data_IF_499734547905
#
_entry.id   IF_499734547905
#
_cell.length_a   1.000
_cell.length_b   1.000
_cell.length_c   1.000
_cell.angle_alpha   90.00
_cell.angle_beta   90.00
_cell.angle_gamma   90.00
#
_symmetry.space_group_name_H-M   'P 1'
#
loop_
_entity.id
_entity.type
_entity.pdbx_description
1 polymer ?
#
# COMPACT_ATOMS: atom_id res chain seq x y z
N UNK A 1 10.75 4.31 -6.19
CA UNK A 1 9.98 4.84 -6.07
C UNK A 1 8.96 4.78 -7.24
N UNK A 2 7.44 4.18 -6.88
CA UNK A 2 6.85 4.01 -8.13
C UNK A 2 6.70 5.21 -8.40
N UNK A 3 6.30 5.20 -9.89
CA UNK A 3 6.10 6.10 -11.26
C UNK A 3 4.66 6.70 -11.17
N UNK A 4 3.62 5.44 -10.58
CA UNK A 4 2.19 5.39 -10.75
C UNK A 4 1.94 4.11 -9.37
N UNK A 5 0.65 4.66 -9.21
CA UNK A 5 0.05 3.91 -8.20
C UNK A 5 -1.04 3.16 -8.92
N UNK A 6 -1.26 2.15 -8.74
CA UNK A 6 -2.94 1.20 -9.19
C UNK A 6 -4.13 2.22 -8.90
N UNK A 7 -4.98 2.37 -9.45
CA UNK A 7 -6.25 3.17 -9.40
C UNK A 7 -6.62 2.83 -8.22
N UNK A 8 -6.71 1.46 -8.03
CA UNK A 8 -7.77 1.12 -6.72
C UNK A 8 -7.38 1.95 -5.62
N UNK A 9 -6.00 1.85 -5.71
CA UNK A 9 -5.26 2.64 -4.49
C UNK A 9 -5.81 3.84 -4.28
N UNK A 10 -5.05 4.48 -5.39
CA UNK A 10 -5.57 5.93 -5.59
C UNK A 10 -7.27 6.13 -5.12
N UNK A 11 -8.04 5.50 -5.62
CA UNK A 11 -9.57 5.36 -5.22
C UNK A 11 -9.89 5.35 -3.95
N UNK A 12 -9.43 4.37 -3.04
CA UNK A 12 -8.79 4.09 -1.92
C UNK A 12 -8.59 5.03 -0.80
N UNK A 13 -7.87 5.83 -0.76
CA UNK A 13 -7.09 7.18 -0.16
C UNK A 13 -8.20 8.28 -0.41
N UNK A 14 -8.54 8.62 -1.54
CA UNK A 14 -9.33 9.47 -1.76
C UNK A 14 -10.80 9.39 -1.04
N UNK A 15 -11.53 8.39 -1.21
CA UNK A 15 -12.61 7.69 -0.64
C UNK A 15 -12.23 8.10 0.99
N UNK A 16 -10.98 7.56 2.05
CA UNK A 16 -10.70 7.51 3.19
C UNK A 16 -10.87 8.98 3.20
N UNK A 17 -10.16 9.80 2.36
CA UNK A 17 -9.96 11.35 2.59
C UNK A 17 -11.12 12.12 2.91
N UNK A 18 -12.41 11.80 1.88
CA UNK A 18 -13.43 11.97 2.22
C UNK A 18 -14.44 11.42 3.34
N UNK A 19 -14.18 10.46 3.76
CA UNK A 19 -14.84 9.64 5.06
C UNK A 19 -14.35 10.29 5.97
N UNK A 20 -13.11 11.05 6.54
CA UNK A 20 -12.61 11.53 8.05
C UNK A 20 -13.16 13.07 7.72
N UNK A 21 -13.23 13.41 8.51
CA UNK A 21 -14.09 14.62 8.69
C UNK A 21 -12.77 15.56 9.03
N UNK A 22 -12.22 16.14 8.73
CA UNK A 22 -11.29 16.88 8.28
C UNK A 22 -12.34 18.71 8.35
N UNK A 23 -11.37 19.64 8.48
CA UNK A 23 -11.45 21.02 8.44
C UNK A 23 -12.02 21.84 7.30
N UNK A 24 -12.79 22.37 7.04
CA UNK A 24 -12.96 22.99 5.67
C UNK A 24 -11.82 23.65 4.85
N UNK A 25 -10.68 23.57 5.42
CA UNK A 25 -9.34 24.20 5.16
C UNK A 25 -8.11 24.37 6.32
N UNK A 26 -7.10 24.05 5.75
CA UNK A 26 -5.62 24.14 6.73
C UNK A 26 -4.60 23.93 5.34
N UNK A 27 -3.52 23.09 5.77
CA UNK A 27 -2.53 22.76 5.68
C UNK A 27 -1.71 21.55 5.69
N UNK A 28 -1.67 20.08 4.59
CA UNK A 28 -1.27 19.13 4.48
C UNK A 28 -0.20 18.57 3.92
N UNK A 29 0.58 17.50 4.82
CA UNK A 29 1.73 17.19 4.56
C UNK A 29 1.60 15.96 3.96
N UNK A 30 1.88 15.56 2.95
CA UNK A 30 2.51 13.95 2.35
C UNK A 30 4.06 13.22 2.71
N UNK A 31 4.12 12.78 4.28
CA UNK A 31 5.42 12.56 4.83
C UNK A 31 5.82 11.07 3.87
N UNK A 32 6.96 11.21 2.82
CA UNK A 32 7.39 10.29 2.44
C UNK A 32 6.61 10.20 0.67
N UNK A 33 6.77 11.22 0.32
CA UNK A 33 5.65 11.75 -0.61
C UNK A 33 6.47 11.05 -1.79
N UNK A 34 7.06 10.69 -2.10
CA UNK A 34 7.54 10.17 -3.19
C UNK A 34 8.36 10.76 -4.51
N UNK A 35 7.32 10.43 -5.44
CA UNK A 35 7.31 11.18 -6.83
C UNK A 35 5.82 11.74 -6.57
N UNK A 36 4.96 12.16 -5.54
CA UNK A 36 3.99 12.75 -5.87
C UNK A 36 2.78 12.34 -5.97
N UNK A 37 2.42 11.39 -6.56
CA UNK A 37 0.98 10.83 -6.91
C UNK A 37 0.30 11.02 -6.26
N UNK A 38 0.27 10.32 -4.92
CA UNK A 38 -0.47 10.47 -3.90
C UNK A 38 -0.98 11.93 -3.18
N UNK A 39 0.05 12.81 -3.37
CA UNK A 39 -0.19 13.68 -2.62
C UNK A 39 -0.87 14.52 -3.53
N UNK A 40 -1.23 14.22 -4.97
CA UNK A 40 -1.88 14.85 -5.71
C UNK A 40 -3.71 14.29 -5.40
N UNK A 41 -3.15 12.90 -5.40
CA UNK A 41 -4.71 12.44 -5.12
C UNK A 41 -5.28 12.82 -3.62
N UNK A 42 -4.42 13.54 -2.86
CA UNK A 42 -4.76 14.50 -1.31
C UNK A 42 -5.42 15.78 -1.67
N UNK A 43 -4.59 16.44 -2.53
CA UNK A 43 -5.09 17.71 -2.90
C UNK A 43 -6.07 17.90 -3.73
N UNK A 44 -6.79 16.42 -4.43
CA UNK A 44 -7.99 16.40 -5.00
C UNK A 44 -9.26 15.97 -3.87
N UNK A 45 -8.47 15.42 -3.24
CA UNK A 45 -9.78 15.19 -1.87
C UNK A 45 -9.90 16.75 -0.80
N UNK A 46 -9.30 17.02 -0.99
CA UNK A 46 -8.99 18.15 0.05
C UNK A 46 -8.74 19.67 -0.91
N UNK A 47 -9.30 20.00 -1.58
CA UNK A 47 -9.47 21.21 -2.64
C UNK A 47 -8.90 22.67 -2.59
N UNK A 48 -9.39 23.15 -1.23
CA UNK A 48 -9.59 23.86 -0.29
C UNK A 48 -8.19 24.37 1.07
N UNK A 49 -7.53 23.09 1.11
CA UNK A 49 -6.43 23.06 1.21
C UNK A 49 -4.93 23.15 0.62
N UNK A 50 -4.14 23.63 1.45
CA UNK A 50 -2.48 23.90 1.19
C UNK A 50 -2.07 22.53 1.25
N UNK A 51 -1.57 21.72 -0.21
CA UNK A 51 -0.88 20.37 0.05
C UNK A 51 0.12 20.48 0.08
N UNK A 52 1.29 20.08 0.81
CA UNK A 52 2.51 19.65 0.88
C UNK A 52 3.02 18.13 0.56
N UNK A 53 4.25 17.92 -0.12
CA UNK A 53 4.93 16.78 0.05
C UNK A 53 6.56 16.93 0.22
N UNK A 54 7.22 15.82 1.26
CA UNK A 54 8.65 15.79 1.79
C UNK A 54 8.90 14.43 1.22
N UNK A 55 10.02 14.24 1.26
CA UNK A 55 10.77 12.97 1.15
C UNK A 55 12.24 12.86 1.08
N UNK A 56 12.91 11.60 1.28
CA UNK A 56 14.37 12.08 1.81
C UNK A 56 15.36 11.85 0.45
N UNK A 57 14.70 11.41 -0.80
CA UNK A 57 15.05 11.32 -1.96
C UNK A 57 14.84 12.64 -2.58
N UNK A 58 16.29 13.88 -2.81
CA UNK A 58 15.85 15.09 -3.70
C UNK A 58 15.53 14.87 -5.08
N UNK A 59 15.50 13.50 -5.20
CA UNK A 59 15.41 13.14 -6.98
C UNK A 59 13.97 13.23 -6.88
N UNK A 60 13.42 12.07 -6.27
CA UNK A 60 11.89 12.01 -6.26
C UNK A 60 11.50 13.46 -5.74
N UNK A 61 11.64 14.13 -4.86
CA UNK A 61 11.30 15.60 -4.86
C UNK A 61 11.35 16.69 -6.10
N UNK A 62 12.16 16.14 -7.12
CA UNK A 62 12.36 17.12 -8.29
C UNK A 62 11.29 16.64 -9.12
N UNK A 63 11.22 15.05 -9.48
CA UNK A 63 10.64 14.60 -10.16
C UNK A 63 8.96 15.51 -9.70
N UNK A 64 8.13 15.38 -8.48
CA UNK A 64 7.25 15.20 -7.68
C UNK A 64 7.23 17.22 -8.47
N UNK A 65 7.60 18.05 -7.74
CA UNK A 65 8.01 19.61 -8.11
C UNK A 65 7.46 19.40 -9.99
N UNK A 66 8.04 18.93 -10.99
CA UNK A 66 7.85 19.07 -12.16
C UNK A 66 6.12 18.49 -12.61
N UNK A 67 5.91 16.75 -11.91
CA UNK A 67 4.69 16.72 -12.62
C UNK A 67 3.38 17.04 -11.71
N UNK A 68 3.56 17.91 -10.38
CA UNK A 68 2.47 18.15 -9.71
C UNK A 68 2.56 19.52 -9.11
N UNK A 69 2.53 20.66 -10.04
CA UNK A 69 2.87 21.64 -9.54
C UNK A 69 2.07 22.66 -8.99
N UNK A 70 0.47 22.04 -8.58
CA UNK A 70 -0.44 22.81 -7.66
C UNK A 70 0.10 22.23 -6.45
N UNK A 71 0.90 21.33 -6.38
CA UNK A 71 1.10 21.38 -4.75
C UNK A 71 2.97 21.26 -4.90
N UNK A 72 3.05 21.73 -3.28
CA UNK A 72 4.44 22.02 -2.93
C UNK A 72 4.87 21.46 -2.16
N UNK A 73 6.38 20.85 -2.97
CA UNK A 73 7.43 20.14 -2.29
C UNK A 73 8.65 20.28 -1.71
N UNK A 74 8.77 19.84 -0.89
CA UNK A 74 10.38 20.45 0.10
C UNK A 74 11.21 18.76 0.14
N UNK A 75 12.19 19.26 0.43
CA UNK A 75 13.68 18.15 0.55
C UNK A 75 13.16 18.24 2.23
N UNK A 76 13.63 16.64 2.80
CA UNK A 76 14.04 16.54 4.19
C UNK A 76 13.90 17.35 5.15
N UNK A 77 15.07 17.71 4.66
CA UNK A 77 16.44 18.71 5.68
C UNK A 77 16.30 20.43 5.26
N UNK A 78 15.59 20.51 4.77
CA UNK A 78 15.40 21.86 3.92
C UNK A 78 14.91 23.07 5.05
N UNK A 79 15.62 24.03 5.20
CA UNK A 79 15.30 24.89 6.36
C UNK A 79 14.22 25.56 5.99
N UNK A 80 13.62 25.94 4.84
CA UNK A 80 12.36 26.35 4.87
C UNK A 80 10.90 24.96 5.56
N UNK A 81 11.70 23.83 5.01
CA UNK A 81 10.74 23.05 5.72
C UNK A 81 10.30 22.53 7.22
N UNK A 82 11.56 22.62 7.80
CA UNK A 82 11.74 22.60 8.95
C UNK A 82 11.35 23.09 10.03
N UNK A 83 10.95 25.12 9.50
CA UNK A 83 9.95 25.39 10.62
C UNK A 83 8.74 25.69 10.23
N UNK A 84 7.91 24.44 9.20
CA UNK A 84 6.83 24.41 8.96
C UNK A 84 5.77 23.78 9.79
N UNK A 85 4.16 23.89 9.95
CA UNK A 85 3.51 22.69 10.86
C UNK A 85 2.54 22.80 10.34
N UNK A 86 1.55 21.84 10.38
CA UNK A 86 1.14 20.91 9.23
C UNK A 86 -0.24 20.84 10.59
N UNK A 87 -2.02 20.92 9.73
CA UNK A 87 -2.68 20.61 10.82
C UNK A 87 -3.16 18.88 10.35
N UNK A 88 -2.61 18.27 9.47
CA UNK A 88 -2.83 17.15 8.87
C UNK A 88 -1.64 16.40 7.97
N UNK A 89 -1.18 15.27 8.29
CA UNK A 89 -0.11 14.75 7.96
C UNK A 89 -0.47 13.11 7.82
N UNK A 90 -0.35 13.33 6.25
CA UNK A 90 -0.53 11.85 5.71
C UNK A 90 0.81 10.92 5.31
N UNK A 91 0.68 9.74 5.96
CA UNK A 91 1.83 8.33 5.27
C UNK A 91 1.40 7.58 4.42
N UNK A 92 1.98 7.02 3.23
CA UNK A 92 1.38 5.86 2.57
C UNK A 92 3.23 5.44 2.27
N UNK A 93 2.95 3.58 3.39
CA UNK A 93 4.24 2.76 3.38
C UNK A 93 5.73 3.38 3.31
N UNK A 94 5.18 4.33 4.77
CA UNK A 94 6.79 5.06 5.06
C UNK A 94 7.13 3.76 6.25
N UNK A 95 6.74 3.58 7.33
CA UNK A 95 6.87 3.02 9.07
C UNK A 95 7.29 1.45 8.64
N UNK A 96 7.17 0.55 7.66
CA UNK A 96 7.71 -0.72 7.69
C UNK A 96 9.20 -0.70 6.68
N UNK A 97 9.32 0.69 6.31
CA UNK A 97 10.85 1.24 6.13
C UNK A 97 12.04 1.56 7.47
N UNK A 98 11.62 2.06 7.84
CA UNK A 98 12.22 3.22 9.15
C UNK A 98 12.88 2.32 10.03
N UNK A 99 14.12 1.90 10.26
CA UNK A 99 14.79 1.04 11.02
C UNK A 99 14.93 1.93 13.07
N UNK A 100 14.25 2.86 12.66
CA UNK A 100 14.08 3.41 14.21
C UNK A 100 13.00 4.24 14.36
N UNK A 101 11.64 3.44 14.82
CA UNK A 101 10.46 4.09 14.56
C UNK A 101 10.28 5.07 15.67
N UNK A 102 10.29 4.69 16.53
CA UNK A 102 10.23 5.98 17.55
C UNK A 102 10.74 7.65 17.33
N UNK A 103 12.15 7.40 16.79
CA UNK A 103 12.67 8.49 16.06
C UNK A 103 11.98 9.37 15.19
N UNK A 104 11.99 8.77 13.81
CA UNK A 104 10.72 9.21 12.77
C UNK A 104 9.81 9.57 13.08
N UNK A 105 8.89 9.14 14.08
CA UNK A 105 7.34 9.55 14.13
C UNK A 105 7.84 10.52 15.77
N UNK A 106 8.54 10.84 16.14
CA UNK A 106 9.09 11.74 16.95
C UNK A 106 9.31 13.31 15.83
N UNK A 107 10.41 13.07 14.70
CA UNK A 107 10.37 13.92 13.76
C UNK A 107 8.99 14.28 12.94
N UNK A 108 8.56 13.35 12.57
CA UNK A 108 7.16 13.25 12.22
C UNK A 108 6.21 13.98 13.06
N UNK A 109 6.00 13.79 14.51
CA UNK A 109 5.05 14.90 15.35
C UNK A 109 5.79 16.25 15.73
N UNK A 110 6.89 16.43 15.08
CA UNK A 110 7.27 17.80 15.74
C UNK A 110 6.54 18.37 14.51
N UNK A 111 6.37 18.25 13.11
CA UNK A 111 5.50 18.88 12.05
C UNK A 111 4.04 19.15 12.19
N UNK A 112 3.14 18.65 13.05
CA UNK A 112 2.09 18.79 13.58
C UNK A 112 1.85 20.07 14.39
N UNK A 113 0.76 20.83 14.88
CA UNK A 113 0.31 21.64 15.23
C UNK A 113 -0.66 21.03 15.93
N UNK A 114 -1.12 22.07 17.33
CA UNK A 114 -1.54 21.22 18.70
C UNK A 114 -3.00 20.21 18.21
N UNK A 115 -3.76 21.33 17.58
CA UNK A 115 -4.98 20.19 16.98
C UNK A 115 -4.93 19.83 15.79
N UNK A 116 -4.32 18.92 15.68
CA UNK A 116 -3.91 18.12 14.07
C UNK A 116 -4.53 16.33 14.59
N UNK A 117 -4.26 15.79 13.02
CA UNK A 117 -4.62 14.71 12.69
C UNK A 117 -3.60 14.15 11.92
N UNK A 118 -3.83 13.01 11.71
CA UNK A 118 -3.24 11.76 10.99
C UNK A 118 -3.52 10.98 10.48
N UNK A 119 -2.95 10.50 9.05
CA UNK A 119 -3.25 9.17 8.37
C UNK A 119 -2.23 8.59 7.97
N UNK A 120 -2.82 7.27 8.15
CA UNK A 120 -1.55 6.28 7.91
C UNK A 120 -1.86 4.68 7.10
N UNK A 121 -1.13 4.91 5.69
CA UNK A 121 -1.79 3.42 5.25
C UNK A 121 -0.10 2.90 5.03
N UNK A 122 -0.42 1.57 6.10
CA UNK A 122 0.84 0.74 5.98
C UNK A 122 0.54 -0.89 5.79
N UNK A 123 1.68 -1.83 5.48
CA UNK A 123 1.45 -3.06 6.04
C UNK A 123 0.63 -3.65 7.44
N UNK A 124 -0.30 -4.21 7.07
CA UNK A 124 -1.25 -4.61 8.50
C UNK A 124 -0.67 -6.35 8.84
N UNK A 125 -0.01 -6.37 10.19
CA UNK A 125 0.14 -7.74 10.97
C UNK A 125 -0.66 -8.24 11.40
N UNK A 126 -1.86 -7.79 11.35
CA UNK A 126 -2.98 -8.71 12.80
C UNK A 126 -3.44 -9.74 11.62
N UNK A 127 -3.78 -10.53 12.40
CA UNK A 127 -4.23 -12.04 12.05
C UNK A 127 -5.59 -12.18 11.39
N UNK A 128 -5.54 -12.83 10.44
CA UNK A 128 -6.65 -13.34 10.01
C UNK A 128 -7.29 -13.08 8.39
N UNK A 129 -6.01 -11.87 7.84
CA UNK A 129 -5.93 -12.15 5.85
C UNK A 129 -5.24 -13.12 6.04
N UNK A 130 -5.68 -13.36 4.14
CA UNK A 130 -5.48 -14.48 3.65
C UNK A 130 -3.96 -14.54 3.31
N UNK A 131 -2.91 -13.46 3.69
CA UNK A 131 -1.60 -13.57 3.20
C UNK A 131 -1.11 -14.02 4.45
N UNK A 132 -1.33 -13.41 5.36
CA UNK A 132 -1.13 -13.99 7.25
C UNK A 132 -1.02 -15.29 7.14
N UNK A 133 -2.69 -16.06 6.86
CA UNK A 133 -2.96 -17.40 6.98
C UNK A 133 -2.04 -18.50 6.18
N UNK A 134 -1.72 -17.84 4.88
CA UNK A 134 -0.19 -18.19 4.22
C UNK A 134 0.92 -18.19 4.68
N UNK A 135 1.28 -17.26 5.92
CA UNK A 135 2.51 -17.05 6.37
C UNK A 135 2.18 -18.51 7.71
N UNK A 136 1.41 -18.66 7.77
CA UNK A 136 1.17 -19.88 9.08
C UNK A 136 1.56 -21.17 8.75
N UNK A 137 1.58 -21.41 7.09
CA UNK A 137 1.83 -22.64 6.84
C UNK A 137 3.07 -23.01 6.57
N UNK A 138 4.02 -22.25 6.62
CA UNK A 138 5.36 -21.87 6.00
C UNK A 138 6.17 -21.87 7.08
N UNK A 139 7.27 -22.01 7.22
CA UNK A 139 8.46 -22.27 8.01
C UNK A 139 8.73 -21.03 8.01
N UNK A 140 9.30 -20.29 7.13
CA UNK A 140 9.65 -19.22 6.70
C UNK A 140 9.11 -17.79 6.23
N UNK A 141 7.46 -17.98 6.99
CA UNK A 141 5.98 -17.46 6.84
C UNK A 141 6.20 -16.16 7.41
N UNK A 142 6.62 -16.00 8.50
CA UNK A 142 6.88 -14.69 9.27
C UNK A 142 8.81 -14.54 9.92
N UNK A 143 9.56 -13.97 9.65
CA UNK A 143 10.36 -13.49 10.14
C UNK A 143 10.11 -12.02 11.66
N UNK A 144 10.52 -12.54 12.97
CA UNK A 144 10.31 -12.60 13.96
C UNK A 144 11.52 -11.39 14.91
N UNK A 145 12.84 -11.94 14.12
CA UNK A 145 13.84 -10.55 14.19
C UNK A 145 13.59 -9.43 13.53
N UNK A 146 12.63 -9.55 12.34
CA UNK A 146 12.22 -8.30 11.56
C UNK A 146 10.79 -8.07 11.86
N UNK A 147 10.31 -7.71 13.20
CA UNK A 147 8.85 -7.45 13.68
C UNK A 147 8.05 -8.06 12.87
N UNK A 148 7.95 -9.19 12.65
CA UNK A 148 6.89 -10.24 11.69
C UNK A 148 6.91 -9.96 10.00
N UNK A 149 7.68 -9.31 9.50
CA UNK A 149 7.91 -8.97 8.04
C UNK A 149 7.26 -10.55 7.54
N UNK A 150 6.26 -10.63 6.45
CA UNK A 150 5.83 -11.48 5.74
C UNK A 150 7.67 -11.77 4.50
N UNK A 151 7.41 -13.15 4.47
CA UNK A 151 8.57 -14.31 4.10
C UNK A 151 8.76 -13.40 2.45
N UNK A 152 7.33 -12.57 1.80
CA UNK A 152 7.60 -12.31 0.17
C UNK A 152 7.65 -10.79 0.17
N UNK A 153 7.92 -10.15 1.49
CA UNK A 153 8.44 -8.48 0.99
C UNK A 153 9.60 -8.25 0.90
N UNK A 154 9.50 -7.47 0.33
CA UNK A 154 11.23 -7.12 -0.20
C UNK A 154 12.10 -6.67 1.28
N UNK A 155 13.65 -6.37 0.71
CA UNK A 155 14.04 -6.42 2.32
C UNK A 155 14.46 -4.46 2.38
N UNK A 156 13.67 -4.01 2.00
CA UNK A 156 13.83 -2.78 2.35
C UNK A 156 12.46 -2.37 3.36
N UNK A 157 11.44 -3.35 3.93
CA UNK A 157 10.66 -3.43 4.86
C UNK A 157 11.62 -4.37 6.13
N UNK A 158 11.15 -3.05 7.48
CA UNK A 158 12.31 -3.96 8.38
C UNK A 158 10.86 -4.76 9.37
N UNK A 159 9.99 -4.14 9.08
CA UNK A 159 8.74 -4.24 10.18
C UNK A 159 7.36 -4.79 9.40
N UNK A 160 6.65 -5.10 10.70
CA UNK A 160 4.62 -5.41 9.73
C UNK A 160 4.24 -5.11 11.33
N UNK A 161 3.61 -3.82 11.44
CA UNK A 161 3.13 -3.33 12.94
C UNK A 161 1.83 -3.86 12.54
N UNK A 162 1.38 -4.58 13.77
CA UNK A 162 -0.30 -4.21 13.96
C UNK A 162 -0.67 -3.57 14.55
N UNK A 163 -2.12 -3.17 14.13
CA UNK A 163 -2.86 -2.07 14.92
C UNK A 163 -2.60 -2.23 16.38
N UNK A 164 -2.81 -2.63 16.74
CA UNK A 164 -2.58 -2.37 18.27
C UNK A 164 -1.30 -1.26 18.73
N UNK A 165 0.20 -2.21 18.05
CA UNK A 165 1.45 -1.82 18.14
C UNK A 165 1.40 -0.35 17.45
N UNK A 166 0.77 -0.17 16.50
CA UNK A 166 0.62 1.58 15.72
C UNK A 166 -0.09 2.56 16.75
N UNK A 167 -0.78 2.05 17.44
CA UNK A 167 -1.75 2.92 17.86
C UNK A 167 -0.90 2.84 19.44
N UNK A 168 -0.04 2.00 19.95
CA UNK A 168 0.33 2.22 21.22
C UNK A 168 1.56 3.24 21.01
N UNK A 169 2.06 2.99 19.69
CA UNK A 169 3.29 4.17 19.42
C UNK A 169 2.69 5.72 19.44
N UNK A 170 1.65 6.04 18.57
CA UNK A 170 0.33 7.09 18.59
C UNK A 170 -0.01 7.75 19.59
N UNK A 171 -0.40 7.03 20.71
CA UNK A 171 -0.55 7.21 21.96
C UNK A 171 0.48 7.92 22.68
N UNK A 172 2.07 7.60 22.43
CA UNK A 172 2.92 8.41 23.10
C UNK A 172 3.25 9.76 23.14
N UNK A 173 2.05 10.46 21.78
CA UNK A 173 2.13 11.76 21.81
C UNK A 173 0.33 12.50 21.63
N UNK A 174 -0.17 11.67 22.33
CA UNK A 174 -1.64 11.82 22.67
C UNK A 174 -2.39 11.79 21.45
N UNK A 175 -2.29 10.88 20.74
CA UNK A 175 -2.82 10.82 19.15
C UNK A 175 -3.93 9.78 19.24
N UNK A 176 -5.21 9.75 19.42
CA UNK A 176 -6.38 8.62 19.70
C UNK A 176 -7.00 8.17 18.19
N UNK A 177 -7.04 7.02 17.82
CA UNK A 177 -7.27 6.43 17.04
C UNK A 177 -8.94 6.89 17.14
N UNK A 178 -9.61 6.89 15.71
CA UNK A 178 -10.80 7.92 15.55
C UNK A 178 -11.17 6.97 14.24
N UNK A 179 -10.72 6.37 13.59
CA UNK A 179 -11.48 5.26 12.25
C UNK A 179 -10.38 4.83 12.05
N UNK A 180 -10.77 3.29 11.59
CA UNK A 180 -9.36 2.43 10.65
C UNK A 180 -10.23 2.05 9.73
N UNK A 181 -9.63 1.60 8.94
CA UNK A 181 -9.87 0.91 7.31
C UNK A 181 -8.86 -0.40 7.26
N UNK A 182 -9.48 -1.24 6.51
CA UNK A 182 -8.70 -2.68 6.53
C UNK A 182 -9.19 -3.24 4.73
N UNK A 183 -7.57 -3.23 4.01
CA UNK A 183 -7.75 -4.01 2.69
C UNK A 183 -6.83 -5.01 2.55
N UNK A 184 -7.15 -6.00 1.32
CA UNK A 184 -7.00 -7.44 1.26
C UNK A 184 -6.54 -8.27 2.15
N UNK A 185 -8.55 -8.48 2.65
CA UNK A 185 -8.60 -9.49 3.61
C UNK A 185 -8.63 -11.05 2.50
N UNK A 186 -9.18 -11.16 1.46
CA UNK A 186 -9.18 -12.46 0.72
C UNK A 186 -9.47 -11.80 -0.75
N UNK A 187 -10.11 -11.47 -1.23
CA UNK A 187 -10.69 -11.13 -2.73
C UNK A 187 -9.92 -10.19 -3.26
N UNK A 188 -9.08 -9.09 -2.47
CA UNK A 188 -8.57 -8.08 -2.58
C UNK A 188 -6.82 -8.87 -2.73
N UNK A 189 -6.25 -9.67 -1.74
CA UNK A 189 -5.55 -10.68 -1.79
C UNK A 189 -5.42 -11.02 -2.77
N UNK A 190 -6.30 -11.86 -3.42
CA UNK A 190 -6.03 -12.90 -4.71
C UNK A 190 -5.92 -11.72 -5.91
N UNK A 191 -6.53 -10.51 -5.62
CA UNK A 191 -6.65 -9.87 -6.77
C UNK A 191 -4.95 -9.29 -6.94
N UNK A 192 -4.51 -9.11 -6.05
CA UNK A 192 -3.23 -8.09 -6.11
C UNK A 192 -2.25 -9.47 -6.00
N UNK A 193 -2.04 -10.63 -5.78
CA UNK A 193 -1.35 -11.87 -5.84
C UNK A 193 -1.03 -12.73 -7.55
N UNK A 194 -2.72 -12.27 -7.83
CA UNK A 194 -2.30 -13.06 -9.08
C UNK A 194 -2.23 -12.32 -10.82
N UNK A 195 -2.39 -10.90 -10.19
CA UNK A 195 -1.63 -9.70 -11.46
C UNK A 195 -0.11 -9.62 -11.26
N UNK A 196 0.20 -10.16 -10.36
CA UNK A 196 2.16 -10.59 -10.23
C UNK A 196 2.01 -11.63 -11.12
N UNK A 197 3.55 -11.71 -10.98
CA UNK A 197 4.06 -13.16 -12.27
C UNK A 197 3.60 -14.18 -11.52
N UNK A 198 3.78 -15.17 -12.55
CA UNK A 198 3.57 -16.40 -12.56
C UNK A 198 4.85 -17.42 -11.45
N UNK A 199 5.93 -16.42 -11.68
CA UNK A 199 7.09 -16.65 -10.84
C UNK A 199 6.80 -16.61 -9.26
N UNK A 200 5.93 -15.50 -8.99
CA UNK A 200 5.67 -15.35 -7.54
C UNK A 200 4.82 -15.74 -6.80
N UNK A 201 3.52 -16.61 -8.04
CA UNK A 201 2.63 -17.04 -7.48
C UNK A 201 3.18 -18.67 -7.00
N UNK A 202 4.29 -19.21 -7.74
CA UNK A 202 5.06 -20.22 -7.36
C UNK A 202 5.78 -20.15 -6.28
N UNK A 203 6.23 -18.92 -5.71
CA UNK A 203 7.26 -18.35 -4.60
C UNK A 203 6.15 -18.86 -3.52
N UNK A 204 5.09 -17.56 -3.46
CA UNK A 204 4.01 -17.70 -2.64
C UNK A 204 3.48 -18.57 -2.02
N UNK A 205 3.27 -20.16 -3.05
CA UNK A 205 2.50 -20.98 -2.67
C UNK A 205 3.73 -22.29 -2.53
N UNK A 206 4.84 -21.97 -2.20
CA UNK A 206 6.43 -23.13 -2.20
C UNK A 206 5.91 -24.17 -1.03
N UNK A 207 5.60 -24.98 -1.56
CA UNK A 207 5.15 -26.65 -0.45
C UNK A 207 6.65 -27.02 0.02
N UNK A 208 7.94 -26.57 -0.21
CA UNK A 208 9.04 -26.80 0.01
C UNK A 208 9.24 -26.29 1.56
N UNK A 209 8.41 -25.32 1.57
CA UNK A 209 8.58 -24.55 3.09
C UNK A 209 7.38 -24.51 4.41
N UNK A 210 6.80 -25.74 3.73
CA UNK A 210 5.75 -26.41 4.34
C UNK A 210 5.95 -26.62 5.82
N UNK A 211 5.55 -26.22 7.09
CA UNK A 211 5.20 -26.33 8.39
C UNK A 211 5.50 -28.28 9.23
N UNK A 212 4.37 -28.72 8.23
CA UNK A 212 3.85 -30.25 8.26
C UNK A 212 3.21 -30.23 6.85
N UNK A 213 3.04 -32.09 7.18
CA UNK A 213 2.00 -32.45 6.05
C UNK A 213 1.00 -31.85 5.43
N UNK A 214 -0.18 -31.75 6.51
CA UNK A 214 -1.13 -31.02 6.44
C UNK A 214 -1.13 -29.29 5.94
N UNK A 215 -0.51 -28.76 6.69
CA UNK A 215 -0.33 -27.51 6.12
C UNK A 215 0.15 -27.48 4.34
N UNK A 216 1.32 -28.55 3.66
CA UNK A 216 1.71 -28.93 2.93
C UNK A 216 0.60 -28.67 1.79
N UNK A 217 -0.12 -29.83 2.34
CA UNK A 217 -1.58 -30.54 1.40
C UNK A 217 -2.03 -28.89 1.14
N UNK A 218 -2.72 -27.98 2.06
CA UNK A 218 -3.19 -26.56 2.02
C UNK A 218 -2.44 -26.02 0.65
N UNK A 219 -0.84 -25.77 0.84
CA UNK A 219 -0.21 -24.81 -0.17
C UNK A 219 -0.38 -25.16 -1.34
N UNK A 220 -0.91 -26.78 -1.87
CA UNK A 220 -1.04 -27.36 -2.97
C UNK A 220 -2.04 -27.15 -3.39
N UNK A 221 -2.86 -27.12 -2.46
CA UNK A 221 -4.66 -25.95 -3.07
C UNK A 221 -4.37 -24.91 -3.64
N UNK A 222 -3.78 -24.33 -2.53
CA UNK A 222 -3.15 -22.94 -2.95
C UNK A 222 -2.65 -22.35 -4.38
N UNK A 223 -1.65 -23.09 -4.42
CA UNK A 223 -1.21 -23.39 -5.84
C UNK A 223 -1.53 -23.57 -6.82
N UNK A 224 -2.47 -24.57 -6.68
CA UNK A 224 -3.35 -25.13 -7.93
C UNK A 224 -4.28 -24.06 -8.47
N UNK A 225 -4.86 -23.11 -7.14
CA UNK A 225 -5.90 -22.12 -7.00
C UNK A 225 -5.41 -20.70 -7.62
N UNK A 226 -4.15 -20.02 -7.05
CA UNK A 226 -3.66 -19.25 -7.43
C UNK A 226 -2.89 -19.34 -8.89
N UNK A 227 -2.56 -20.17 -9.49
CA UNK A 227 -1.48 -20.57 -10.94
C UNK A 227 -2.72 -20.33 -11.69
N UNK A 228 -3.96 -21.19 -11.22
CA UNK A 228 -5.20 -21.32 -12.29
C UNK A 228 -5.93 -19.96 -12.79
N UNK A 229 -5.99 -19.28 -11.48
CA UNK A 229 -6.69 -17.54 -12.09
C UNK A 229 -5.46 -16.89 -12.55
N UNK A 230 -4.29 -16.90 -12.14
CA UNK A 230 -3.41 -16.12 -12.82
C UNK A 230 -3.03 -16.85 -14.25
N UNK A 231 -2.74 -17.36 -14.67
CA UNK A 231 -3.02 -18.34 -16.11
C UNK A 231 -3.91 -17.61 -17.05
N UNK A 232 -5.71 -17.78 -16.37
CA UNK A 232 -6.46 -17.19 -16.63
C UNK A 232 -5.89 -15.13 -17.22
N UNK A 233 -5.55 -15.03 -15.96
CA UNK A 233 -5.58 -13.33 -16.42
C UNK A 233 -4.48 -12.94 -17.16
N UNK A 234 -3.40 -14.01 -17.45
CA UNK A 234 -1.99 -13.49 -17.77
C UNK A 234 -2.22 -12.79 -19.38
N UNK A 235 -3.07 -13.14 -19.95
CA UNK A 235 -2.74 -12.01 -21.75
C UNK A 235 -3.57 -10.56 -20.94
N UNK A 236 -4.35 -10.36 -20.08
CA UNK A 236 -5.27 -8.97 -19.38
C UNK A 236 -4.13 -8.70 -18.88
N UNK A 237 -3.11 -9.41 -18.09
CA UNK A 237 -2.00 -8.41 -17.41
C UNK A 237 -0.83 -8.26 -18.40
N UNK A 238 -0.46 -8.97 -19.42
CA UNK A 238 0.54 -8.59 -19.78
C UNK A 238 0.47 -7.35 -20.78
N UNK A 239 -0.87 -7.12 -21.38
CA UNK A 239 -1.39 -6.15 -22.40
C UNK A 239 -1.46 -4.90 -21.64
N UNK A 240 -1.91 -5.44 -19.99
CA UNK A 240 -2.27 -3.86 -19.20
C UNK A 240 -0.78 -2.96 -19.37
N UNK A 241 0.50 -3.84 -18.54
CA UNK A 241 1.76 -3.61 -18.00
C UNK A 241 2.55 -3.17 -19.34
N UNK A 242 2.38 -3.83 -20.51
CA UNK A 242 3.41 -3.24 -22.03
C UNK A 242 2.22 -2.00 -22.41
N UNK A 243 1.10 -1.68 -22.26
CA UNK A 243 0.71 -0.47 -22.29
C UNK A 243 0.55 0.79 -21.69
N UNK A 244 1.27 0.57 -20.33
CA UNK A 244 1.22 1.43 -19.38
C UNK A 244 2.86 1.69 -19.27
N UNK A 245 3.64 1.16 -20.18
CA UNK A 245 5.15 1.10 -19.77
C UNK A 245 5.32 1.85 -20.75
N UNK A 246 6.44 3.52 -20.57
CA UNK A 246 6.80 4.43 -20.66
C UNK A 246 8.41 4.28 -21.98
N UNK A 247 8.62 2.83 -21.43
CA UNK A 247 10.27 2.54 -22.86
C UNK A 247 9.60 1.15 -22.78
N UNK A 248 9.09 1.23 -24.59
CA UNK A 248 9.11 -0.17 -25.02
C UNK A 248 9.98 -0.88 -25.83
N UNK A 249 10.55 -2.18 -25.96
CA UNK A 249 11.27 -2.63 -26.38
C UNK A 249 10.66 -3.77 -27.17
N UNK A 250 11.48 -4.44 -28.07
CA UNK A 250 10.99 -5.47 -29.08
C UNK A 250 10.00 -6.32 -28.26
N UNK A 251 10.88 -7.17 -27.42
CA UNK A 251 9.85 -8.20 -26.46
C UNK A 251 8.90 -7.61 -25.87
N UNK A 252 8.29 -6.30 -25.78
CA UNK A 252 7.31 -5.82 -25.27
C UNK A 252 6.21 -6.06 -26.72
N UNK A 253 6.45 -5.71 -27.38
CA UNK A 253 5.96 -5.91 -28.83
C UNK A 253 5.27 -7.57 -29.13
N UNK A 254 6.11 -8.15 -29.14
CA UNK A 254 6.21 -10.08 -29.14
C UNK A 254 5.03 -10.48 -27.83
N UNK A 255 5.14 -9.84 -26.68
CA UNK A 255 4.73 -10.40 -25.62
C UNK A 255 2.74 -9.90 -25.84
N UNK A 256 2.98 -8.37 -26.55
CA UNK A 256 1.56 -8.05 -26.77
C UNK A 256 1.19 -9.00 -28.08
N UNK A 257 1.78 -9.10 -29.18
CA UNK A 257 0.96 -9.92 -30.01
C UNK A 257 0.47 -11.48 -29.44
N UNK A 258 1.48 -11.91 -28.99
CA UNK A 258 0.86 -13.01 -28.34
C UNK A 258 0.03 -13.27 -27.38
N UNK A 259 -0.51 -12.49 -26.49
CA UNK A 259 -1.23 -11.86 -26.05
C UNK A 259 -2.61 -11.75 -26.07
N UNK A 260 -2.71 -10.69 -27.36
CA UNK A 260 -4.21 -10.54 -28.19
C UNK A 260 -5.00 -11.48 -27.98
N UNK A 261 -4.77 -12.55 -28.69
CA UNK A 261 -5.46 -13.81 -29.09
C UNK A 261 -6.49 -14.09 -27.60
N UNK A 262 -5.55 -14.15 -26.80
CA UNK A 262 -6.60 -14.10 -25.60
C UNK A 262 -7.29 -13.26 -24.28
N UNK A 263 -7.15 -11.80 -25.42
CA UNK A 263 -7.47 -10.86 -24.64
C UNK A 263 -8.88 -10.71 -23.95
N UNK A 264 -9.49 -11.45 -25.23
CA UNK A 264 -11.50 -11.52 -24.86
C UNK A 264 -11.76 -12.27 -24.15
N UNK A 265 -11.30 -13.50 -24.18
CA UNK A 265 -11.07 -14.34 -22.59
C UNK A 265 -10.75 -13.59 -20.77
N UNK A 266 -9.32 -13.41 -20.97
CA UNK A 266 -8.74 -12.66 -20.18
C UNK A 266 -9.64 -11.75 -19.37
N UNK A 267 -9.37 -10.47 -20.19
CA UNK A 267 -10.03 -9.21 -19.40
C UNK A 267 -11.57 -9.48 -19.02
N UNK A 268 -12.35 -10.01 -19.28
CA UNK A 268 -13.55 -10.17 -18.41
C UNK A 268 -13.33 -10.62 -17.15
N UNK A 269 -12.29 -11.78 -17.06
CA UNK A 269 -11.88 -12.91 -15.82
C UNK A 269 -10.86 -11.75 -14.59
N UNK A 270 -10.18 -10.58 -15.01
CA UNK A 270 -9.74 -10.14 -14.28
C UNK A 270 -10.48 -8.79 -14.15
N UNK A 271 -11.42 -8.07 -14.63
CA UNK A 271 -12.53 -7.26 -14.67
C UNK A 271 -13.44 -7.64 -13.29
N UNK A 272 -13.14 -9.23 -13.38
CA UNK A 272 -14.15 -10.00 -12.53
C UNK A 272 -13.34 -9.88 -10.80
N UNK A 273 -12.41 -10.49 -10.50
CA UNK A 273 -11.52 -10.20 -9.45
C UNK A 273 -11.37 -8.83 -9.20
N UNK A 274 -11.10 -7.57 -10.36
CA UNK A 274 -10.81 -6.74 -9.92
C UNK A 274 -12.56 -6.09 -8.99
N UNK A 275 -13.41 -6.53 -9.54
CA UNK A 275 -15.10 -5.76 -9.31
C UNK A 275 -14.97 -6.81 -7.36
N UNK A 276 -14.37 -8.09 -7.52
CA UNK A 276 -14.56 -8.49 -5.68
C UNK A 276 -14.07 -8.34 -4.94
N UNK A 277 -12.58 -7.63 -5.19
CA UNK A 277 -11.74 -6.90 -4.47
C UNK A 277 -12.45 -5.43 -4.39
N UNK A 278 -12.89 -4.94 -4.74
CA UNK A 278 -13.82 -3.95 -5.18
C UNK A 278 -14.74 -3.96 -3.94
N UNK A 279 -16.00 -5.01 -3.93
CA UNK A 279 -16.67 -5.52 -3.08
C UNK A 279 -16.95 -5.55 -1.55
N UNK A 280 -15.36 -6.21 -1.62
CA UNK A 280 -15.08 -6.37 -0.64
C UNK A 280 -14.53 -5.27 0.33
N UNK A 281 -13.83 -4.42 -0.08
CA UNK A 281 -13.41 -3.12 0.32
C UNK A 281 -14.50 -2.36 0.39
N UNK A 282 -15.86 -2.36 -0.61
CA UNK A 282 -16.72 -1.29 0.41
C UNK A 282 -17.66 -2.52 1.48
N UNK A 283 -17.96 -3.52 1.97
CA UNK A 283 -18.40 -4.21 2.77
C UNK A 283 -17.32 -4.84 3.87
N UNK A 284 -16.17 -4.99 3.77
CA UNK A 284 -15.35 -5.31 4.81
C UNK A 284 -14.07 -5.02 5.46
N UNK A 285 -14.33 -3.46 4.68
CA UNK A 285 -13.41 -2.30 5.06
C UNK A 285 -13.03 -2.11 6.70
N UNK A 286 -13.57 -2.09 7.44
CA UNK A 286 -13.70 -1.99 8.93
C UNK A 286 -13.48 -3.42 9.95
N UNK A 287 -13.28 -4.53 8.92
CA UNK A 287 -13.02 -5.79 9.84
C UNK A 287 -11.47 -6.09 9.86
N UNK A 288 -10.69 -5.79 11.32
CA UNK A 288 -9.51 -5.95 11.54
C UNK A 288 -8.52 -7.32 10.77
N UNK A 289 -8.80 -7.96 9.20
CA UNK A 289 -8.09 -8.99 9.22
C UNK A 289 -7.59 -8.83 7.68
N UNK A 290 -7.62 -7.53 7.37
CA UNK A 290 -6.80 -7.23 6.21
C UNK A 290 -5.18 -7.00 6.24
N UNK A 291 -4.39 -7.23 5.02
CA UNK A 291 -3.27 -7.23 4.85
C UNK A 291 -2.39 -5.81 4.93
N UNK A 292 -3.34 -4.78 4.59
CA UNK A 292 -3.09 -3.52 4.60
C UNK A 292 -3.88 -3.14 5.69
N UNK A 293 -3.63 -1.51 6.34
CA UNK A 293 -4.38 -1.17 7.20
C UNK A 293 -4.18 0.98 7.02
N UNK A 294 -5.36 1.29 7.08
CA UNK A 294 -5.30 2.77 7.25
C UNK A 294 -6.07 3.52 8.05
N UNK A 295 -5.19 3.75 9.15
CA UNK A 295 -5.62 4.47 10.93
C UNK A 295 -5.23 5.61 10.40
N UNK A 296 -6.91 6.57 10.82
CA UNK A 296 -7.02 8.13 11.12
C UNK A 296 -6.46 8.37 12.69
N UNK A 297 -6.05 9.24 13.21
CA UNK A 297 -6.02 9.80 14.59
C UNK A 297 -5.84 11.05 14.61
N UNK A 298 -6.51 11.51 15.54
CA UNK A 298 -6.60 13.12 16.38
C UNK A 298 -5.81 12.71 17.48
N UNK A 299 -5.56 13.82 17.20
CA UNK A 299 -4.81 14.82 19.11
C UNK A 299 -5.89 15.16 19.88
N UNK A 300 -5.91 14.48 21.41
CA UNK A 300 -6.94 14.60 22.06
C UNK A 300 -6.46 16.04 23.11
#
# INVERSE_FOLDING_TARGET
YMEEWPTEKKRKIFEVIQDIQLPAKGEALDFGCGNGVLTEIIRQGLPSWKIFGTDISNKAVSNARLSYPKCTFFEANSPDFTQKKFDFIFTNHVFEHVFNLTEVFNQMNEYLKPESSMLHFLPCGNEGSYEYNICQLRKDGTNAELENRFFYEDEGHVRRLTTDEFCKLCQTKDFKLQKEFYSYQYNGAIDWITIESPKFVLMFSDTSQAINKKAKQKLKKVRMYLTFITMLRLPANIITRVLTKKNKQLKHYILLLMALPFFVFSKPIDKYWKRKAREEWDTKKFERNGSEMCLYFKRS
#
